data_IF_963252342338
#
_entry.id   IF_963252342338
#
_cell.length_a   1.000
_cell.length_b   1.000
_cell.length_c   1.000
_cell.angle_alpha   90.00
_cell.angle_beta   90.00
_cell.angle_gamma   90.00
#
_symmetry.space_group_name_H-M   'P 1'
#
loop_
_entity.id
_entity.type
_entity.pdbx_description
1 polymer ?
#
# COMPACT_ATOMS: atom_id res chain seq x y z
N UNK A 1 -1.47 -17.69 -6.87
CA UNK A 1 -1.35 -16.34 -6.67
C UNK A 1 0.26 -15.75 -6.62
N UNK A 2 0.52 -14.80 -7.43
CA UNK A 2 2.26 -14.46 -7.86
C UNK A 2 2.78 -13.95 -6.56
N UNK A 3 3.45 -14.23 -5.98
CA UNK A 3 4.17 -13.89 -4.53
C UNK A 3 5.43 -12.69 -5.35
N UNK A 4 4.84 -11.52 -4.95
CA UNK A 4 6.22 -10.60 -5.49
C UNK A 4 6.96 -10.26 -3.96
N UNK A 5 8.01 -9.29 -4.28
CA UNK A 5 8.75 -8.80 -3.79
C UNK A 5 9.59 -7.96 -3.75
N UNK A 6 9.95 -6.77 -2.74
CA UNK A 6 10.62 -5.44 -2.88
C UNK A 6 11.33 -5.04 -1.61
N UNK A 7 13.16 -4.75 -2.43
CA UNK A 7 13.87 -4.13 -1.29
C UNK A 7 13.51 -3.09 -0.32
N UNK A 8 13.08 -3.22 0.43
CA UNK A 8 12.80 -1.99 1.57
C UNK A 8 13.89 -0.80 2.42
N UNK A 9 13.87 0.17 2.19
CA UNK A 9 14.93 0.96 2.65
C UNK A 9 14.63 1.34 4.49
N UNK A 10 15.96 1.29 5.11
CA UNK A 10 16.17 1.43 6.65
C UNK A 10 14.95 2.71 7.08
N UNK A 11 14.70 3.51 6.06
CA UNK A 11 14.19 4.72 7.05
C UNK A 11 12.28 4.15 6.76
N UNK A 12 12.05 3.08 5.59
CA UNK A 12 10.68 2.80 5.35
C UNK A 12 10.32 1.12 6.48
N UNK A 13 11.40 0.47 6.68
CA UNK A 13 11.23 -0.53 7.92
C UNK A 13 11.12 0.13 8.93
N UNK A 14 12.17 1.24 9.19
CA UNK A 14 11.53 2.18 10.79
C UNK A 14 10.01 2.33 10.34
N UNK A 15 9.55 2.86 9.57
CA UNK A 15 8.05 3.56 9.19
C UNK A 15 7.15 2.65 9.49
N UNK A 16 7.67 1.33 8.79
CA UNK A 16 6.25 -0.02 9.33
C UNK A 16 6.34 -0.07 10.53
N UNK A 17 7.83 -0.43 10.62
CA UNK A 17 7.81 -1.29 12.25
C UNK A 17 7.53 -0.69 13.88
N UNK A 18 7.31 1.22 13.44
CA UNK A 18 7.00 2.04 14.81
C UNK A 18 5.72 2.88 14.70
N UNK A 19 5.56 3.56 13.03
CA UNK A 19 4.69 4.24 13.14
C UNK A 19 3.50 3.37 11.95
N UNK A 20 3.75 2.22 11.87
CA UNK A 20 2.82 1.15 11.01
C UNK A 20 2.56 1.86 9.81
N UNK A 21 3.40 2.03 9.20
CA UNK A 21 3.42 2.70 7.79
C UNK A 21 2.39 1.44 6.87
N UNK A 22 1.59 1.61 5.82
CA UNK A 22 0.60 1.03 5.18
C UNK A 22 0.96 0.76 4.05
N UNK A 23 1.61 1.50 3.40
CA UNK A 23 1.91 1.41 1.91
C UNK A 23 3.04 1.16 0.99
N UNK A 24 2.58 1.28 -0.26
CA UNK A 24 4.06 0.25 -0.88
C UNK A 24 4.12 1.10 -2.25
N UNK A 25 4.91 1.27 -2.76
CA UNK A 25 5.37 1.93 -4.32
C UNK A 25 6.22 0.99 -5.37
N UNK A 26 6.81 1.59 -6.28
CA UNK A 26 7.75 2.11 -6.87
C UNK A 26 8.16 0.33 -7.56
N UNK A 27 9.67 0.06 -7.31
CA UNK A 27 10.09 -1.10 -8.00
C UNK A 27 9.69 -2.38 -7.17
N UNK A 28 9.42 -3.45 -7.73
CA UNK A 28 9.10 -5.31 -7.44
C UNK A 28 9.13 -5.80 -8.30
N UNK A 29 10.04 -6.85 -7.97
CA UNK A 29 9.76 -8.29 -8.95
C UNK A 29 9.42 -9.62 -7.81
N UNK A 30 9.20 -10.63 -9.10
CA UNK A 30 8.47 -11.42 -8.85
C UNK A 30 9.18 -12.79 -7.70
N UNK A 31 8.73 -13.03 -6.64
CA UNK A 31 10.06 -13.68 -5.61
C UNK A 31 10.57 -14.82 -6.21
N UNK A 32 9.68 -15.63 -7.40
CA UNK A 32 10.36 -16.93 -8.31
C UNK A 32 11.54 -16.32 -9.10
N UNK A 33 11.28 -15.61 -9.69
CA UNK A 33 12.35 -14.85 -10.45
C UNK A 33 13.56 -14.64 -9.80
N UNK A 34 13.79 -14.50 -8.37
CA UNK A 34 14.76 -13.85 -7.61
C UNK A 34 15.24 -14.89 -6.91
N UNK A 35 14.04 -15.96 -6.40
CA UNK A 35 14.60 -17.26 -5.26
C UNK A 35 15.83 -17.36 -5.65
N UNK A 36 17.13 -17.64 -5.95
CA UNK A 36 18.39 -17.69 -6.17
C UNK A 36 19.39 -16.56 -5.36
N UNK A 37 18.79 -15.47 -5.07
CA UNK A 37 19.13 -13.88 -4.20
C UNK A 37 18.69 -14.19 -2.68
N UNK A 38 19.72 -15.49 -1.85
CA UNK A 38 19.26 -15.11 -0.68
C UNK A 38 20.38 -14.57 0.19
N UNK A 39 21.18 -13.31 -0.38
CA UNK A 39 22.35 -12.60 0.06
C UNK A 39 22.16 -10.86 -0.06
N UNK A 40 22.41 -9.83 0.28
CA UNK A 40 22.30 -8.84 0.34
C UNK A 40 22.99 -7.95 -0.71
N UNK A 41 23.88 -8.69 -1.70
CA UNK A 41 25.19 -8.50 -2.63
C UNK A 41 24.08 -9.04 -3.37
N UNK A 42 23.42 -10.18 -3.89
CA UNK A 42 21.95 -10.58 -4.69
C UNK A 42 21.49 -10.09 -4.85
N UNK A 43 20.96 -9.64 -3.65
CA UNK A 43 19.55 -8.76 -3.59
C UNK A 43 19.85 -7.22 -3.95
N UNK A 44 20.92 -6.65 -4.06
CA UNK A 44 21.17 -5.62 -4.50
C UNK A 44 21.27 -5.17 -5.94
N UNK A 45 21.75 -6.66 -6.44
CA UNK A 45 22.16 -6.12 -8.29
C UNK A 45 20.24 -6.67 -8.45
N UNK A 46 20.08 -7.79 -8.21
CA UNK A 46 18.84 -8.11 -8.76
C UNK A 46 17.91 -7.20 -8.99
N UNK A 47 17.72 -6.67 -7.96
CA UNK A 47 16.46 -5.48 -6.99
C UNK A 47 16.75 -3.87 -8.08
N UNK A 48 18.41 -3.88 -8.73
CA UNK A 48 18.81 -2.58 -9.04
C UNK A 48 18.66 -1.62 -8.12
N UNK A 49 19.13 -1.74 -6.92
CA UNK A 49 19.35 -0.76 -5.92
C UNK A 49 21.05 -0.11 -6.18
N UNK A 50 21.58 -0.01 -6.82
CA UNK A 50 22.30 0.48 -7.58
C UNK A 50 22.34 2.46 -8.02
N UNK A 51 21.20 2.60 -7.45
CA UNK A 51 20.49 4.28 -8.18
C UNK A 51 21.26 5.56 -6.99
N UNK A 52 21.09 6.88 -7.85
CA UNK A 52 22.02 7.68 -7.44
C UNK A 52 21.68 7.79 -6.07
N UNK A 53 22.26 8.38 -4.95
CA UNK A 53 21.76 8.28 -3.53
C UNK A 53 20.62 7.03 -3.13
N UNK A 54 21.26 5.89 -3.56
CA UNK A 54 20.37 5.09 -2.71
C UNK A 54 21.27 4.51 -1.35
N UNK A 55 20.27 4.11 -0.45
CA UNK A 55 20.55 4.10 0.91
C UNK A 55 21.14 2.30 0.86
N UNK A 56 21.43 1.57 0.17
CA UNK A 56 21.89 0.45 0.03
C UNK A 56 23.25 0.27 -0.45
N UNK A 57 23.81 -0.91 0.19
CA UNK A 57 25.06 -0.99 -0.90
C UNK A 57 25.55 -2.92 -0.81
N UNK A 58 25.83 -2.86 -1.58
CA UNK A 58 26.27 -4.54 -1.99
C UNK A 58 27.18 -5.17 -0.54
N UNK A 59 27.41 -4.70 0.35
CA UNK A 59 28.03 -4.79 1.68
C UNK A 59 27.44 -4.41 2.62
N UNK A 60 26.06 -4.41 2.73
CA UNK A 60 25.23 -4.68 3.79
C UNK A 60 24.85 -5.77 4.50
N UNK A 61 24.89 -5.86 6.24
CA UNK A 61 25.35 -6.76 6.75
C UNK A 61 23.49 -7.38 6.57
N UNK A 62 22.32 -7.12 5.78
CA UNK A 62 21.20 -7.34 5.78
C UNK A 62 20.45 -6.56 4.80
N UNK A 63 19.54 -6.77 4.12
CA UNK A 63 18.23 -6.20 3.18
C UNK A 63 17.18 -6.47 3.85
N UNK A 64 15.99 -5.49 4.54
CA UNK A 64 14.98 -5.88 4.77
C UNK A 64 14.11 -5.87 3.45
N UNK A 65 13.01 -7.04 3.05
CA UNK A 65 12.54 -7.77 2.25
C UNK A 65 10.69 -7.24 2.45
N UNK A 66 9.99 -6.76 1.73
CA UNK A 66 8.63 -6.97 2.06
C UNK A 66 7.90 -7.79 0.83
N UNK A 67 7.61 -9.06 1.39
CA UNK A 67 6.86 -10.10 0.42
C UNK A 67 5.48 -9.88 0.62
N UNK A 68 5.06 -10.12 -0.52
CA UNK A 68 3.41 -9.92 -0.26
C UNK A 68 2.52 -10.92 -1.93
N UNK A 69 1.55 -11.35 -1.70
CA UNK A 69 0.70 -11.81 -2.90
C UNK A 69 0.20 -10.63 -3.85
N UNK A 70 0.56 -10.92 -4.48
CA UNK A 70 -0.02 -9.96 -5.96
C UNK A 70 -1.69 -10.28 -6.11
N UNK A 71 -2.35 -9.02 -6.17
CA UNK A 71 -4.20 -9.38 -5.65
C UNK A 71 -4.26 -8.42 -6.88
N UNK A 72 -5.84 -8.58 -7.07
CA UNK A 72 -6.66 -7.74 -8.31
C UNK A 72 -6.73 -6.15 -7.91
N UNK A 73 -6.85 -5.87 -6.88
CA UNK A 73 -6.17 -4.16 -6.39
C UNK A 73 -4.79 -3.68 -7.04
N UNK A 74 -3.91 -4.49 -7.15
CA UNK A 74 -2.41 -3.97 -7.27
C UNK A 74 -2.14 -3.78 -8.32
N UNK A 75 -2.13 -2.43 -9.43
CA UNK A 75 -1.62 -2.12 -10.56
C UNK A 75 -0.28 -2.19 -10.82
N UNK A 76 0.78 -2.22 -11.50
CA UNK A 76 1.74 -3.04 -12.29
C UNK A 76 2.07 -2.28 -13.87
N UNK A 77 3.38 -2.07 -13.91
CA UNK A 77 3.54 -1.56 -14.97
C UNK A 77 4.98 -2.18 -15.31
N UNK A 78 5.05 -2.63 -16.68
CA UNK A 78 6.39 -3.57 -17.21
C UNK A 78 7.31 -2.25 -17.06
N UNK A 79 8.67 -2.73 -16.93
CA UNK A 79 10.22 -1.90 -16.77
C UNK A 79 11.18 -2.69 -18.00
N UNK A 80 11.78 -2.23 -18.85
CA UNK A 80 12.43 -3.18 -19.88
C UNK A 80 13.56 -3.12 -19.43
N UNK A 81 14.63 -3.90 -19.79
CA UNK A 81 15.88 -3.44 -19.88
C UNK A 81 16.90 -3.83 -18.33
N UNK A 82 15.68 -4.45 -17.32
CA UNK A 82 16.72 -5.18 -16.10
C UNK A 82 16.79 -6.92 -16.48
N UNK A 83 17.91 -7.84 -15.53
CA UNK A 83 18.66 -8.78 -15.71
C UNK A 83 17.01 -9.93 -14.90
N UNK A 84 16.51 -9.40 -14.13
CA UNK A 84 14.98 -9.61 -13.95
C UNK A 84 13.58 -8.81 -14.55
N UNK A 85 12.60 -9.76 -14.78
CA UNK A 85 11.28 -8.64 -15.08
C UNK A 85 11.32 -7.93 -13.67
N UNK A 86 11.27 -6.81 -14.19
CA UNK A 86 10.93 -6.02 -13.07
C UNK A 86 9.59 -4.89 -13.53
N UNK A 87 8.95 -5.10 -12.01
CA UNK A 87 7.86 -4.21 -12.50
C UNK A 87 7.55 -2.85 -11.87
N UNK A 88 7.25 -1.98 -11.96
CA UNK A 88 6.76 -0.72 -11.64
C UNK A 88 5.35 -0.53 -10.77
N UNK A 89 5.08 -1.06 -9.52
CA UNK A 89 3.94 -1.05 -8.75
C UNK A 89 3.90 0.26 -8.49
N UNK A 90 2.11 0.78 -8.66
CA UNK A 90 1.72 2.25 -8.30
C UNK A 90 1.30 2.09 -6.79
N UNK A 91 1.82 3.30 -6.14
CA UNK A 91 1.69 3.60 -4.85
C UNK A 91 -0.09 3.24 -4.11
N UNK A 92 0.10 2.11 -4.03
CA UNK A 92 -1.00 1.11 -3.34
C UNK A 92 -0.50 0.49 -1.48
N UNK A 93 -1.67 0.40 -0.92
CA UNK A 93 -1.72 -0.34 0.39
C UNK A 93 -1.35 -1.67 0.42
N UNK A 94 -0.77 -1.79 1.34
CA UNK A 94 -0.03 -3.06 1.59
C UNK A 94 -0.78 -3.94 1.72
N UNK A 95 -0.75 -5.08 0.90
CA UNK A 95 -1.69 -6.51 1.01
C UNK A 95 -2.13 -7.30 2.51
N UNK A 96 -3.01 -7.36 2.74
CA UNK A 96 -3.34 -8.45 3.84
C UNK A 96 -2.32 -9.79 3.84
N UNK A 97 -2.01 -9.62 5.05
CA UNK A 97 -0.61 -11.48 5.12
C UNK A 97 0.65 -11.06 4.36
N UNK A 98 1.04 -9.83 3.84
CA UNK A 98 2.62 -9.29 3.74
C UNK A 98 3.03 -9.20 5.09
N UNK A 99 4.81 -9.87 4.41
CA UNK A 99 5.79 -10.11 5.33
C UNK A 99 6.92 -9.57 5.32
N UNK A 100 7.20 -8.76 5.91
CA UNK A 100 8.98 -7.58 6.22
C UNK A 100 9.82 -8.87 6.99
N UNK A 101 10.73 -9.30 6.20
CA UNK A 101 11.82 -10.50 6.43
C UNK A 101 13.01 -9.85 6.06
N UNK A 102 13.90 -9.85 7.15
CA UNK A 102 15.46 -9.58 7.17
C UNK A 102 16.25 -10.19 6.61
N UNK A 103 16.48 -10.24 5.18
CA UNK A 103 18.02 -11.05 4.15
C UNK A 103 19.45 -10.94 5.16
N UNK A 104 20.25 -11.88 5.88
CA UNK A 104 21.26 -11.37 6.41
C UNK A 104 22.74 -11.69 5.58
N UNK A 105 23.53 -11.88 5.50
CA UNK A 105 25.09 -11.64 4.40
C UNK A 105 25.32 -13.02 4.50
N UNK A 106 25.14 -13.91 5.87
CA UNK A 106 25.00 -15.76 5.65
C UNK A 106 24.37 -16.32 4.88
N UNK A 107 22.88 -15.45 4.46
CA UNK A 107 22.22 -16.32 3.38
C UNK A 107 20.92 -16.71 4.72
N UNK A 108 21.19 -16.73 5.60
CA UNK A 108 19.93 -16.72 6.53
C UNK A 108 19.03 -15.58 6.85
N UNK A 109 17.34 -15.52 6.94
CA UNK A 109 16.43 -14.74 7.04
C UNK A 109 15.69 -14.65 8.38
N UNK A 110 15.14 -13.61 8.93
CA UNK A 110 14.56 -13.22 10.02
C UNK A 110 13.30 -12.64 9.57
N UNK A 111 12.23 -13.04 10.02
CA UNK A 111 10.86 -12.06 9.69
C UNK A 111 10.34 -11.51 10.98
N UNK A 112 10.72 -10.19 10.41
CA UNK A 112 10.23 -9.11 11.26
C UNK A 112 9.08 -8.66 11.84
N UNK A 113 8.49 -8.70 10.72
CA UNK A 113 6.81 -7.83 10.79
C UNK A 113 5.70 -8.39 10.07
N UNK A 114 4.46 -8.86 10.47
CA UNK A 114 3.40 -9.12 9.78
C UNK A 114 2.52 -8.25 9.08
N UNK A 115 2.08 -7.76 8.08
CA UNK A 115 0.93 -6.95 8.10
C UNK A 115 -0.63 -7.65 8.09
N UNK A 116 -1.00 -7.78 8.91
CA UNK A 116 -2.14 -8.24 8.84
C UNK A 116 -3.35 -8.04 8.04
N UNK A 117 -4.09 -6.62 8.37
CA UNK A 117 -4.95 -5.90 7.33
C UNK A 117 -5.50 -4.70 8.26
N UNK A 118 -6.05 -3.97 7.07
CA UNK A 118 -6.81 -2.55 7.48
C UNK A 118 -6.49 -2.26 9.23
N UNK A 119 -7.17 -3.45 9.51
CA UNK A 119 -8.12 -3.63 10.93
C UNK A 119 -7.05 -3.81 11.87
N UNK A 120 -5.69 -4.50 11.47
CA UNK A 120 -5.02 -5.10 12.67
C UNK A 120 -3.86 -4.56 12.70
N UNK A 121 -3.20 -3.52 11.11
CA UNK A 121 -2.20 -3.26 10.83
C UNK A 121 -1.06 -4.12 11.05
N UNK A 122 0.06 -3.76 11.31
CA UNK A 122 1.76 -4.91 11.88
C UNK A 122 1.87 -5.12 12.87
N UNK A 123 2.39 -6.31 13.27
CA UNK A 123 2.57 -7.16 14.05
C UNK A 123 4.01 -7.21 14.20
N UNK A 124 4.61 -6.93 14.99
CA UNK A 124 6.45 -7.62 14.97
C UNK A 124 6.59 -8.79 15.53
N UNK A 125 7.04 -9.85 15.17
CA UNK A 125 7.45 -11.08 15.70
C UNK A 125 8.54 -11.07 16.84
N UNK A 126 9.89 -10.05 17.31
CA UNK A 126 9.94 -10.19 18.17
C UNK A 126 9.76 -9.83 19.41
N UNK A 127 10.09 -10.68 20.09
CA UNK A 127 8.84 -10.66 21.81
C UNK A 127 9.45 -9.64 22.56
N UNK A 128 8.54 -8.85 23.00
CA UNK A 128 8.45 -7.98 24.20
C UNK A 128 8.99 -6.45 23.21
N UNK A 129 8.92 -6.27 21.87
CA UNK A 129 8.87 -5.46 20.93
C UNK A 129 7.79 -4.42 21.16
N UNK A 130 7.80 -3.25 21.24
CA UNK A 130 6.93 -2.24 21.64
C UNK A 130 5.62 -2.29 19.86
N UNK A 131 4.64 -2.40 20.08
CA UNK A 131 3.28 -2.28 18.83
C UNK A 131 3.65 -1.11 18.31
N UNK A 132 3.67 -1.29 16.98
CA UNK A 132 3.83 -0.57 15.77
C UNK A 132 2.36 0.82 16.02
N UNK A 133 2.01 1.85 15.61
CA UNK A 133 1.19 2.37 15.72
C UNK A 133 0.22 1.98 14.51
N UNK A 134 -0.84 2.71 14.51
CA UNK A 134 -1.81 2.89 13.61
C UNK A 134 -1.17 3.88 12.28
N UNK A 135 -1.09 3.02 11.03
CA UNK A 135 -1.40 4.35 10.14
C UNK A 135 -2.89 4.97 9.82
N UNK A 136 -3.33 6.24 9.46
CA UNK A 136 -4.38 7.14 9.50
C UNK A 136 -5.02 6.04 8.26
N UNK A 137 -6.27 5.83 8.59
CA UNK A 137 -6.58 5.38 7.30
C UNK A 137 -7.31 6.76 6.28
N UNK A 138 -6.71 5.81 5.03
CA UNK A 138 -6.95 7.15 4.14
C UNK A 138 -7.84 6.12 2.96
N UNK A 139 -8.94 6.42 1.87
CA UNK A 139 -9.62 6.45 0.88
C UNK A 139 -8.94 6.24 -0.65
N UNK A 140 -7.73 7.24 -0.23
CA UNK A 140 -7.37 7.63 -1.77
C UNK A 140 -5.60 6.48 -2.14
N UNK A 141 -6.42 5.12 -1.13
CA UNK A 141 -5.36 4.08 -1.46
C UNK A 141 -5.70 2.77 -0.99
N UNK A 142 -5.73 1.71 -1.16
CA UNK A 142 -6.79 0.54 -1.22
C UNK A 142 -8.02 0.29 -1.25
N UNK A 143 -8.81 -0.78 -1.31
CA UNK A 143 -10.33 -1.11 -1.03
C UNK A 143 -10.77 0.05 0.68
N UNK A 144 -12.09 0.28 -1.21
CA UNK A 144 -12.84 1.14 -0.06
C UNK A 144 -14.76 0.07 -0.78
N UNK A 145 -14.67 -0.38 0.90
CA UNK A 145 -16.44 -0.86 0.57
C UNK A 145 -17.42 -0.28 1.21
N UNK A 146 -18.57 -0.67 0.32
CA UNK A 146 -19.73 0.64 1.10
C UNK A 146 -20.93 -0.75 1.28
N UNK A 147 -20.88 -0.54 2.63
CA UNK A 147 -21.75 -1.04 3.67
C UNK A 147 -22.65 -1.13 4.67
N UNK A 148 -23.90 -1.07 5.05
CA UNK A 148 -24.81 -0.32 4.81
C UNK A 148 -25.21 1.19 4.94
N UNK A 149 -24.99 1.60 3.59
CA UNK A 149 -25.07 2.93 3.18
C UNK A 149 -24.01 3.64 3.44
N UNK A 150 -22.51 3.19 4.18
CA UNK A 150 -21.49 3.81 4.71
C UNK A 150 -20.26 3.50 3.82
N UNK A 151 -19.31 4.28 3.29
CA UNK A 151 -18.37 3.87 2.32
C UNK A 151 -17.15 3.73 3.94
N UNK A 152 -16.69 2.91 3.99
CA UNK A 152 -15.49 2.19 4.57
C UNK A 152 -14.66 1.64 4.62
N UNK A 153 -13.26 2.35 4.99
CA UNK A 153 -11.58 1.59 4.28
C UNK A 153 -11.58 0.21 4.35
N UNK A 154 -10.98 -0.69 3.54
CA UNK A 154 -11.61 -2.05 3.51
C UNK A 154 -10.14 -2.97 2.84
N UNK A 155 -9.78 -3.89 3.60
CA UNK A 155 -9.45 -4.77 2.81
C UNK A 155 -9.79 -6.22 2.37
N UNK A 156 -9.31 -6.67 1.62
CA UNK A 156 -10.24 -8.07 0.70
C UNK A 156 -9.35 -9.66 1.53
N UNK A 157 -9.95 -10.25 1.99
CA UNK A 157 -8.91 -11.48 2.50
C UNK A 157 -9.55 -12.77 2.01
N UNK A 158 -8.85 -13.91 3.11
CA UNK A 158 -9.33 -15.08 2.67
C UNK A 158 -10.10 -15.52 1.02
N UNK A 159 -9.17 -15.17 0.28
CA UNK A 159 -9.59 -15.63 -1.39
C UNK A 159 -10.68 -14.68 -2.20
N UNK A 160 -10.72 -13.87 -1.45
CA UNK A 160 -12.09 -12.72 -1.84
C UNK A 160 -13.52 -12.48 -0.75
N UNK A 161 -13.61 -13.88 -0.50
CA UNK A 161 -14.59 -14.13 0.38
C UNK A 161 -14.93 -13.30 1.81
N UNK A 162 -14.10 -12.49 2.14
CA UNK A 162 -13.97 -11.57 3.18
C UNK A 162 -13.64 -10.61 3.16
N UNK A 163 -14.72 -9.34 3.51
CA UNK A 163 -14.08 -7.98 3.69
C UNK A 163 -13.63 -7.77 4.79
N UNK A 164 -12.55 -6.98 5.17
CA UNK A 164 -12.53 -6.57 6.37
C UNK A 164 -12.73 -4.98 6.35
N UNK A 165 -13.66 -4.99 7.27
CA UNK A 165 -13.90 -2.94 7.01
C UNK A 165 -13.33 -2.34 8.46
N UNK A 166 -12.99 -1.45 8.10
CA UNK A 166 -11.93 -0.28 9.33
C UNK A 166 -12.86 0.91 9.71
N UNK A 167 -12.73 1.57 10.65
CA UNK A 167 -12.96 2.40 11.10
C UNK A 167 -11.78 3.00 12.10
N UNK A 168 -11.59 4.42 11.64
CA UNK A 168 -10.57 5.54 12.98
C UNK A 168 -11.30 5.62 14.35
N UNK A 169 -12.70 5.97 14.48
CA UNK A 169 -13.18 6.16 15.59
C UNK A 169 -14.05 5.01 16.05
N UNK A 170 -14.31 4.86 17.28
CA UNK A 170 -15.63 4.18 17.63
C UNK A 170 -17.09 4.08 16.76
N UNK A 171 -17.50 3.10 16.53
CA UNK A 171 -18.90 3.00 15.57
C UNK A 171 -20.01 3.82 16.81
N UNK A 172 -20.87 4.58 16.53
CA UNK A 172 -21.68 5.26 16.59
C UNK A 172 -22.67 4.39 17.60
N UNK A 173 -22.95 3.07 16.74
CA UNK A 173 -24.30 2.49 16.84
C UNK A 173 -23.71 1.45 16.95
N UNK A 174 -24.66 -0.04 17.30
CA UNK A 174 -23.85 -1.54 17.96
C UNK A 174 -23.82 -1.73 16.15
N UNK A 175 -23.10 -2.11 15.52
CA UNK A 175 -22.46 -2.90 13.97
C UNK A 175 -21.32 -3.59 14.36
N UNK A 176 -21.06 -4.66 15.51
CA UNK A 176 -20.77 -5.57 15.46
C UNK A 176 -18.82 -5.41 15.23
N UNK A 177 -18.47 -4.44 15.30
CA UNK A 177 -17.44 -3.94 15.29
C UNK A 177 -16.81 -4.24 16.62
N UNK A 178 -15.24 -4.79 16.23
CA UNK A 178 -14.68 -5.02 17.57
C UNK A 178 -13.18 -4.52 17.47
N UNK A 179 -12.50 -3.87 18.36
CA UNK A 179 -11.01 -3.14 18.43
C UNK A 179 -10.00 -3.89 18.89
N UNK A 180 -9.09 -3.51 18.08
CA UNK A 180 -7.63 -4.43 17.70
C UNK A 180 -7.26 -4.17 19.09
N UNK A 181 -5.69 -4.60 19.16
CA UNK A 181 -4.79 -4.59 20.43
C UNK A 181 -3.99 -3.28 19.85
N UNK A 182 -4.32 -2.87 18.70
CA UNK A 182 -3.47 -1.48 18.02
C UNK A 182 -4.65 -0.58 17.77
N UNK A 183 -5.95 -0.55 18.35
CA UNK A 183 -6.67 0.17 18.59
C UNK A 183 -7.97 0.57 17.60
N UNK A 184 -7.39 -0.01 16.52
CA UNK A 184 -8.46 0.17 15.29
C UNK A 184 -9.66 -0.30 15.61
N UNK A 185 -10.67 0.27 15.04
CA UNK A 185 -12.10 -0.55 14.92
C UNK A 185 -12.56 -1.50 13.79
N UNK A 186 -12.69 -2.48 13.80
CA UNK A 186 -12.55 -3.42 12.50
C UNK A 186 -13.85 -4.35 12.34
N UNK A 187 -14.07 -4.67 11.51
CA UNK A 187 -15.11 -5.45 11.47
C UNK A 187 -15.12 -6.70 10.56
N UNK A 188 -15.16 -7.88 10.25
CA UNK A 188 -14.91 -8.52 9.08
C UNK A 188 -16.75 -9.21 8.68
N UNK A 189 -16.85 -9.20 7.47
CA UNK A 189 -18.14 -9.13 6.86
C UNK A 189 -18.18 -10.62 5.88
N UNK A 190 -18.89 -10.86 5.24
CA UNK A 190 -19.07 -11.50 4.12
C UNK A 190 -18.78 -10.74 2.67
N UNK A 191 -18.60 -11.30 1.53
CA UNK A 191 -17.82 -10.44 0.54
C UNK A 191 -19.45 -9.94 0.21
N UNK A 192 -20.60 -10.87 -0.31
CA UNK A 192 -21.67 -10.74 -0.36
C UNK A 192 -22.35 -9.68 0.25
N UNK A 193 -22.35 -9.62 1.86
CA UNK A 193 -22.69 -8.65 1.98
C UNK A 193 -22.48 -7.08 2.36
N UNK A 194 -21.42 -6.63 1.23
CA UNK A 194 -20.50 -5.14 0.62
C UNK A 194 -21.48 -5.02 -0.77
N UNK A 195 -22.23 -3.89 -0.78
CA UNK A 195 -22.71 -3.48 -1.61
C UNK A 195 -21.82 -3.26 -2.79
N UNK A 196 -20.80 -2.59 -2.63
CA UNK A 196 -19.61 -1.63 -3.26
C UNK A 196 -18.74 -2.09 -3.03
N UNK A 197 -17.53 -2.39 -3.79
CA UNK A 197 -15.89 -2.77 -3.78
C UNK A 197 -15.20 -2.13 -4.56
N UNK A 198 -14.31 -0.99 -4.13
CA UNK A 198 -13.55 -0.44 -5.15
C UNK A 198 -12.09 0.35 -4.80
N UNK A 199 -11.60 0.34 -5.48
CA UNK A 199 -10.40 1.48 -5.01
C UNK A 199 -10.84 2.57 -5.51
N UNK A 200 -10.45 3.87 -4.82
CA UNK A 200 -10.25 5.43 -5.39
C UNK A 200 -9.33 5.63 -6.09
N UNK A 201 -9.32 5.98 -7.53
CA UNK A 201 -8.25 6.10 -8.14
C UNK A 201 -8.03 7.39 -7.89
N UNK A 202 -7.46 8.26 -7.47
CA UNK A 202 -7.39 9.63 -7.39
C UNK A 202 -6.27 10.69 -8.19
N UNK A 203 -6.34 10.94 -9.18
CA UNK A 203 -5.11 11.90 -9.90
C UNK A 203 -5.05 13.24 -9.95
N UNK A 204 -4.25 14.04 -10.00
CA UNK A 204 -4.16 14.87 -10.28
C UNK A 204 -2.52 15.62 -11.13
N UNK A 205 -3.01 17.16 -11.59
CA UNK A 205 -1.71 17.73 -11.24
C UNK A 205 -1.27 18.73 -10.42
N UNK A 206 0.08 18.67 -10.27
CA UNK A 206 0.34 19.97 -9.63
C UNK A 206 2.01 20.40 -9.53
N UNK A 207 1.52 21.61 -9.66
CA UNK A 207 2.40 22.48 -11.08
C UNK A 207 3.20 21.82 -12.33
N UNK A 208 2.28 21.53 -12.99
CA UNK A 208 1.98 20.79 -14.14
C UNK A 208 3.02 19.60 -14.19
N UNK A 209 3.21 18.98 -12.95
CA UNK A 209 3.41 17.21 -12.98
C UNK A 209 2.33 16.71 -12.44
N UNK A 210 2.44 14.96 -13.19
CA UNK A 210 0.95 14.24 -12.93
C UNK A 210 1.50 13.38 -11.75
N UNK A 211 0.30 13.43 -10.73
CA UNK A 211 0.35 12.81 -9.58
C UNK A 211 -0.81 12.00 -8.96
N UNK A 212 -0.46 11.12 -7.93
CA UNK A 212 -1.50 10.50 -7.23
C UNK A 212 -2.00 11.23 -6.30
N UNK A 213 -3.04 12.01 -5.13
CA UNK A 213 -3.58 11.67 -4.43
C UNK A 213 -3.34 10.66 -3.31
N UNK A 214 -2.63 9.81 -3.01
CA UNK A 214 -2.46 9.50 -1.64
C UNK A 214 -2.84 9.16 -0.24
N UNK A 215 -2.72 10.32 -0.04
CA UNK A 215 -3.65 10.49 1.44
C UNK A 215 -4.55 12.12 1.29
N UNK A 216 -5.41 12.19 2.24
CA UNK A 216 -5.85 13.95 2.75
C UNK A 216 -6.66 13.96 3.57
N UNK A 217 -5.86 15.19 4.38
CA UNK A 217 -6.55 14.95 5.69
C UNK A 217 -6.42 16.96 5.82
N UNK A 218 -6.93 17.29 7.11
CA UNK A 218 -7.08 19.11 7.62
C UNK A 218 -5.41 19.02 8.65
N UNK A 219 -4.88 19.86 8.01
CA UNK A 219 -4.05 20.22 8.91
C UNK A 219 -4.53 21.51 10.58
N UNK A 220 -3.75 21.75 11.04
CA UNK A 220 -3.70 22.26 12.58
C UNK A 220 -4.71 24.06 12.62
N UNK A 221 -4.65 24.28 11.02
CA UNK A 221 -5.33 26.22 10.02
C UNK A 221 -6.47 25.21 9.81
N UNK A 222 -7.05 24.13 9.45
CA UNK A 222 -7.90 22.91 8.98
C UNK A 222 -8.31 23.69 7.73
N UNK A 223 -6.99 23.58 7.10
CA UNK A 223 -6.64 23.39 5.54
C UNK A 223 -6.86 22.34 5.25
N UNK A 224 -7.37 21.69 3.84
CA UNK A 224 -7.41 20.68 3.61
C UNK A 224 -6.21 20.19 2.60
N UNK A 225 -5.34 19.49 3.18
CA UNK A 225 -4.06 19.04 2.38
C UNK A 225 -3.89 17.91 2.08
N UNK A 226 -2.99 17.16 0.92
CA UNK A 226 -2.72 16.10 0.36
C UNK A 226 -1.49 15.70 0.53
N UNK A 227 -1.01 14.69 0.32
CA UNK A 227 0.11 13.92 0.43
C UNK A 227 -0.66 13.67 -1.14
N UNK A 228 0.88 14.05 -1.93
CA UNK A 228 0.84 13.59 -3.06
C UNK A 228 2.05 12.07 -3.26
N UNK A 229 2.00 12.02 -4.73
CA UNK A 229 3.13 10.36 -4.84
C UNK A 229 3.43 11.03 -6.94
N UNK A 230 4.49 11.49 -6.91
CA UNK A 230 4.67 11.18 -8.49
C UNK A 230 5.93 9.98 -8.47
N UNK A 231 5.98 9.48 -10.00
CA UNK A 231 6.00 8.44 -10.14
C UNK A 231 6.62 8.19 -11.44
N UNK A 232 7.94 8.30 -11.14
CA UNK A 232 9.51 7.95 -11.96
C UNK A 232 9.60 8.83 -13.58
N UNK A 233 8.26 9.13 -14.11
CA UNK A 233 8.12 9.32 -15.25
C UNK A 233 8.47 10.95 -15.95
N UNK A 234 9.01 12.01 -14.60
CA UNK A 234 10.17 13.09 -14.97
C UNK A 234 10.12 13.46 -13.52
N UNK A 235 11.41 13.09 -13.51
CA UNK A 235 12.32 12.78 -12.34
C UNK A 235 13.11 14.29 -12.19
N UNK A 236 13.75 14.99 -13.25
CA UNK A 236 13.96 16.00 -13.04
C UNK A 236 13.31 17.15 -12.64
N UNK A 237 11.72 17.16 -13.22
CA UNK A 237 10.39 17.94 -12.47
C UNK A 237 10.62 17.77 -10.87
N UNK A 238 10.45 16.48 -10.64
CA UNK A 238 10.34 16.01 -9.24
C UNK A 238 11.32 16.46 -8.37
N UNK A 239 12.55 16.67 -9.10
CA UNK A 239 13.66 17.37 -8.26
C UNK A 239 13.56 18.62 -7.88
N UNK A 240 13.10 19.44 -9.41
CA UNK A 240 13.09 20.40 -9.24
C UNK A 240 12.01 21.38 -8.35
N UNK A 241 10.77 20.79 -8.24
CA UNK A 241 9.93 21.24 -7.70
C UNK A 241 9.92 20.86 -6.11
N UNK A 242 11.19 19.85 -5.77
CA UNK A 242 11.57 19.44 -4.18
C UNK A 242 10.45 19.12 -3.64
N UNK A 243 10.06 17.40 -4.31
CA UNK A 243 9.54 16.74 -3.96
C UNK A 243 10.22 15.48 -3.14
N UNK A 244 10.46 15.19 -1.67
CA UNK A 244 10.84 14.06 -1.36
C UNK A 244 11.25 12.90 -1.87
N UNK A 245 12.51 12.19 -2.39
CA UNK A 245 12.72 11.07 -3.07
C UNK A 245 12.76 9.84 -1.71
N UNK A 246 11.42 9.56 -1.35
CA UNK A 246 10.99 8.58 -0.85
C UNK A 246 11.88 6.97 -0.79
N UNK A 247 12.07 6.69 -2.37
CA UNK A 247 13.13 5.49 -2.70
C UNK A 247 13.04 6.11 -4.38
N UNK A 248 13.63 5.07 -5.17
CA UNK A 248 13.95 4.68 -6.23
C UNK A 248 12.81 4.97 -7.28
N UNK A 249 12.72 5.87 -7.79
CA UNK A 249 11.42 6.47 -8.71
C UNK A 249 10.01 6.84 -8.13
N UNK A 250 10.36 7.05 -6.67
CA UNK A 250 8.97 7.43 -6.12
C UNK A 250 9.54 8.63 -5.12
N UNK A 251 8.35 9.92 -5.65
CA UNK A 251 8.53 10.74 -5.19
C UNK A 251 7.15 11.61 -4.30
N UNK A 252 7.42 11.88 -3.29
CA UNK A 252 5.81 12.53 -2.30
C UNK A 252 6.33 13.80 -2.16
N UNK A 253 4.68 14.53 -1.75
CA UNK A 253 4.94 16.09 -1.50
C UNK A 253 4.02 15.78 -0.32
N UNK A 254 3.66 16.95 0.69
CA UNK A 254 2.44 17.47 1.18
C UNK A 254 2.41 18.37 0.29
N UNK A 255 1.35 18.75 0.36
CA UNK A 255 0.47 20.21 -0.46
C UNK A 255 -0.96 20.55 -0.41
N UNK A 256 -1.26 22.19 -0.54
CA UNK A 256 -2.34 22.30 -0.38
C UNK A 256 -3.90 21.41 -1.34
N UNK A 257 -4.62 21.07 -1.10
CA UNK A 257 -5.67 20.11 -2.00
C UNK A 257 -6.23 21.37 -3.24
N UNK A 258 -5.94 22.50 -2.68
CA UNK A 258 -6.49 23.79 -3.56
C UNK A 258 -5.44 23.92 -4.68
N UNK A 259 -4.29 23.67 -4.14
CA UNK A 259 -3.23 23.71 -5.46
C UNK A 259 -2.92 22.55 -6.63
N UNK A 260 -3.95 21.90 -6.02
CA UNK A 260 -4.27 20.61 -7.18
C UNK A 260 -5.08 20.97 -8.41
N UNK A 261 -4.28 20.74 -9.53
CA UNK A 261 -5.78 21.18 -11.00
C UNK A 261 -6.09 19.55 -11.85
N UNK A 262 -6.63 19.44 -12.59
CA UNK A 262 -6.87 18.53 -13.34
C UNK A 262 -7.06 17.27 -12.49
N UNK A 263 -8.03 17.07 -11.78
CA UNK A 263 -8.46 16.43 -10.61
C UNK A 263 -9.31 15.74 -10.88
N UNK A 264 -9.13 14.00 -11.16
CA UNK A 264 -10.29 13.02 -11.85
C UNK A 264 -9.98 11.80 -11.27
N UNK A 265 -11.50 11.48 -10.46
CA UNK A 265 -11.72 10.66 -9.05
C UNK A 265 -12.17 9.42 -10.36
N UNK A 266 -11.45 8.37 -10.10
CA UNK A 266 -11.90 7.02 -10.99
C UNK A 266 -12.28 6.05 -9.89
N UNK A 267 -13.41 4.99 -9.90
CA UNK A 267 -13.41 3.64 -8.80
C UNK A 267 -12.68 3.22 -9.91
N UNK A 268 -11.84 1.93 -9.56
CA UNK A 268 -11.28 0.95 -9.87
C UNK A 268 -12.39 -0.05 -9.28
N UNK A 269 -12.78 -0.99 -10.28
CA UNK A 269 -13.47 -2.63 -9.55
C UNK A 269 -12.94 -3.46 -10.83
N UNK A 270 -11.67 -4.06 -9.49
CA UNK A 270 -11.17 -5.75 -10.31
C UNK A 270 -12.19 -6.22 -10.74
N UNK A 271 -11.90 -7.07 -11.67
CA UNK A 271 -12.87 -7.79 -12.33
C UNK A 271 -13.27 -9.11 -11.49
N UNK A 272 -12.56 -9.68 -10.33
CA UNK A 272 -12.62 -10.53 -9.56
C UNK A 272 -13.60 -9.46 -8.57
N UNK A 273 -13.80 -8.30 -8.12
CA UNK A 273 -15.07 -7.77 -6.98
C UNK A 273 -15.88 -7.41 -8.08
N UNK A 274 -16.61 -7.80 -9.08
CA UNK A 274 -17.28 -7.66 -10.14
C UNK A 274 -18.42 -8.13 -9.06
N UNK A 275 -20.05 -7.82 -8.94
CA UNK A 275 -21.38 -7.58 -7.93
C UNK A 275 -21.58 -9.26 -7.92
N UNK A 276 -21.72 -9.69 -6.76
CA UNK A 276 -22.44 -11.26 -6.97
C UNK A 276 -23.74 -10.88 -7.49
N UNK A 277 -24.65 -12.24 -7.48
CA UNK A 277 -25.62 -11.99 -7.97
C UNK A 277 -27.04 -11.54 -7.39
N UNK A 278 -27.18 -11.38 -6.04
CA UNK A 278 -27.26 -9.92 -5.43
C UNK A 278 -27.99 -8.95 -6.12
N UNK A 279 -26.69 -8.06 -6.62
CA UNK A 279 -26.81 -6.81 -7.48
C UNK A 279 -27.93 -6.32 -8.47
N UNK A 280 -27.69 -8.03 -9.14
CA UNK A 280 -28.88 -8.05 -10.35
C UNK A 280 -29.85 -8.42 -9.96
N UNK A 281 -30.31 -9.11 -9.29
CA UNK A 281 -31.90 -9.29 -8.60
C UNK A 281 -32.46 -7.69 -8.74
N UNK A 282 -32.13 -6.85 -7.48
CA UNK A 282 -32.30 -5.18 -7.52
C UNK A 282 -32.29 -4.59 -8.61
N UNK A 283 -31.95 -4.81 -9.79
CA UNK A 283 -31.69 -3.69 -10.92
C UNK A 283 -33.24 -4.27 -12.40
N UNK A 284 -33.18 -5.45 -11.81
CA UNK A 284 -34.57 -6.15 -12.35
C UNK A 284 -35.95 -5.43 -12.11
N UNK A 285 -35.82 -5.64 -10.72
CA UNK A 285 -36.90 -5.23 -9.86
C UNK A 285 -37.67 -3.63 -9.46
N UNK A 286 -36.83 -2.61 -10.65
CA UNK A 286 -37.07 -1.37 -10.74
C UNK A 286 -37.14 -0.85 -11.96
N UNK A 287 -36.77 -2.00 -12.90
CA UNK A 287 -37.04 -1.44 -14.64
C UNK A 287 -38.78 -1.74 -15.33
#
# INVERSE_FOLDING_TARGET
MTLMQKAITPALTQAHLTQGHDRIAGYVVRAEDVAFATTPAQLFEVHGLGYPGSPFSPYDRYIDILRFESSPQLQYRDVPGYIVPLWWLRHSRIPPGAELIRVHDDGSSTLLARYGDVGTGWTVTQLGAPRPALASLSRCVGPVAKWHGAYLEADVVDGGHTVVLALANPPLAETGFHQSPSGRWYRRVAREDVTELFELDLTARWNGLSVRVVDQWQDAQRYVVARISHLGDDIERAERLHLERVEAGVYEAIVYAAELTDIQTNQVVPHTWAPGPAAQQRHWAHS
#
